data_IF_578277863225
#
_entry.id   IF_578277863225
#
_cell.length_a   1.000
_cell.length_b   1.000
_cell.length_c   1.000
_cell.angle_alpha   90.00
_cell.angle_beta   90.00
_cell.angle_gamma   90.00
#
_symmetry.space_group_name_H-M   'P 1'
#
loop_
_entity.id
_entity.type
_entity.pdbx_description
1 polymer ?
#
# COMPACT_ATOMS: atom_id res chain seq x y z
N UNK A 1 -38.27 -32.16 -41.13
CA UNK A 1 -37.56 -31.66 -41.16
C UNK A 1 -36.96 -30.58 -41.51
N UNK A 2 -36.38 -30.04 -40.77
CA UNK A 2 -35.78 -28.37 -40.65
C UNK A 2 -34.22 -28.21 -41.06
N UNK A 3 -34.21 -27.59 -42.52
CA UNK A 3 -32.69 -27.36 -43.20
C UNK A 3 -32.63 -26.32 -42.83
N UNK A 4 -31.94 -25.88 -41.60
CA UNK A 4 -31.20 -25.17 -41.41
C UNK A 4 -29.88 -24.87 -41.61
N UNK A 5 -29.52 -23.89 -42.25
CA UNK A 5 -28.01 -23.19 -42.84
C UNK A 5 -26.93 -23.19 -42.08
N UNK A 6 -25.83 -23.83 -42.11
CA UNK A 6 -24.78 -23.16 -40.22
C UNK A 6 -24.54 -21.61 -41.10
N UNK A 7 -24.71 -21.47 -39.60
CA UNK A 7 -24.67 -19.93 -39.57
C UNK A 7 -23.00 -19.64 -39.73
N UNK A 8 -22.61 -18.63 -40.59
CA UNK A 8 -21.34 -18.50 -40.87
C UNK A 8 -20.14 -17.96 -40.03
N UNK A 9 -18.93 -18.96 -39.43
CA UNK A 9 -18.43 -18.59 -38.58
C UNK A 9 -17.82 -16.51 -38.62
N UNK A 10 -17.53 -16.04 -37.56
CA UNK A 10 -16.93 -14.99 -37.86
C UNK A 10 -15.26 -15.02 -38.30
N UNK A 11 -15.47 -14.08 -39.13
CA UNK A 11 -13.68 -13.92 -39.52
C UNK A 11 -13.06 -12.75 -38.65
N UNK A 12 -12.27 -13.93 -38.02
CA UNK A 12 -11.57 -12.82 -36.60
C UNK A 12 -10.44 -12.47 -37.90
N UNK A 13 -10.63 -10.59 -38.14
CA UNK A 13 -9.61 -10.60 -38.98
C UNK A 13 -8.43 -10.55 -37.75
N UNK A 14 -7.25 -10.85 -39.02
CA UNK A 14 -6.11 -11.13 -38.00
C UNK A 14 -5.41 -9.76 -37.21
N UNK A 15 -6.17 -9.78 -35.84
CA UNK A 15 -5.71 -8.58 -35.66
C UNK A 15 -3.78 -7.62 -35.61
N UNK A 16 -4.07 -6.94 -36.15
CA UNK A 16 -2.50 -6.04 -36.00
C UNK A 16 -1.75 -6.16 -34.63
N UNK A 17 -0.37 -6.47 -35.13
CA UNK A 17 0.41 -6.61 -33.90
C UNK A 17 0.59 -5.93 -32.93
N UNK A 18 0.43 -5.41 -31.50
CA UNK A 18 -0.10 -4.48 -30.68
C UNK A 18 1.51 -3.91 -30.43
N UNK A 19 2.11 -3.21 -31.23
CA UNK A 19 3.44 -2.37 -30.71
C UNK A 19 3.16 -1.62 -29.60
N UNK A 20 3.78 -2.11 -28.53
CA UNK A 20 3.54 -1.25 -27.07
C UNK A 20 4.95 -0.88 -26.87
N UNK A 21 4.58 0.37 -26.36
CA UNK A 21 6.20 0.88 -25.90
C UNK A 21 7.39 0.16 -24.39
N UNK A 22 6.39 -1.24 -24.64
CA UNK A 22 7.24 -1.98 -23.63
C UNK A 22 7.66 -3.29 -24.12
N UNK A 23 7.74 -3.25 -25.73
CA UNK A 23 8.11 -3.93 -26.32
C UNK A 23 9.81 -4.03 -26.22
N UNK A 24 10.44 -2.70 -25.94
CA UNK A 24 11.69 -3.12 -25.73
C UNK A 24 12.43 -3.08 -24.47
N UNK A 25 11.36 -3.44 -23.39
CA UNK A 25 12.03 -3.47 -22.31
C UNK A 25 13.22 -4.56 -21.90
N UNK A 26 13.42 -5.89 -22.74
CA UNK A 26 13.93 -6.61 -22.83
C UNK A 26 15.20 -6.60 -23.66
N UNK A 27 14.89 -6.12 -24.58
CA UNK A 27 15.82 -6.24 -25.71
C UNK A 27 17.24 -5.36 -25.17
N UNK A 28 18.53 -6.29 -25.69
CA UNK A 28 20.08 -5.92 -25.16
C UNK A 28 19.86 -6.90 -23.93
N UNK A 29 18.94 -7.64 -23.05
CA UNK A 29 19.24 -8.50 -21.59
C UNK A 29 19.40 -9.91 -22.54
N UNK A 30 20.18 -10.11 -22.60
CA UNK A 30 20.72 -11.77 -22.66
C UNK A 30 21.55 -11.97 -22.41
N UNK A 31 22.05 -11.40 -20.62
CA UNK A 31 22.63 -12.03 -19.53
C UNK A 31 22.27 -11.33 -18.45
N UNK A 32 22.88 -11.99 -17.18
CA UNK A 32 23.26 -11.62 -15.91
C UNK A 32 23.49 -10.25 -15.72
N UNK A 33 24.44 -10.14 -16.18
CA UNK A 33 25.45 -8.54 -16.24
C UNK A 33 24.64 -7.59 -17.05
N UNK A 34 24.15 -7.94 -18.36
CA UNK A 34 22.94 -6.84 -19.28
C UNK A 34 21.81 -6.23 -18.08
N UNK A 35 21.26 -7.46 -17.76
CA UNK A 35 19.92 -7.55 -16.59
C UNK A 35 20.78 -6.35 -15.18
N UNK A 36 21.88 -6.66 -15.06
CA UNK A 36 22.26 -5.64 -13.76
C UNK A 36 22.10 -4.38 -13.82
N UNK A 37 22.89 -4.16 -15.36
CA UNK A 37 23.07 -2.58 -15.76
C UNK A 37 21.66 -2.13 -16.30
N UNK A 38 20.82 -3.04 -17.01
CA UNK A 38 18.87 -2.38 -17.37
C UNK A 38 18.85 -1.79 -15.56
N UNK A 39 18.76 -3.28 -14.33
CA UNK A 39 17.72 -2.83 -13.46
C UNK A 39 17.99 -1.56 -12.91
N UNK A 40 19.85 -1.11 -13.08
CA UNK A 40 19.80 0.06 -12.44
C UNK A 40 19.24 1.44 -13.29
N UNK A 41 19.25 1.57 -14.48
CA UNK A 41 18.18 2.18 -15.44
C UNK A 41 17.03 2.33 -15.06
N UNK A 42 16.18 1.39 -15.20
CA UNK A 42 14.77 1.17 -14.21
C UNK A 42 14.77 1.36 -13.22
N UNK A 43 15.59 1.31 -11.79
CA UNK A 43 15.06 2.37 -10.87
C UNK A 43 15.30 3.34 -11.05
N UNK A 44 16.39 4.21 -11.42
CA UNK A 44 16.82 5.61 -11.49
C UNK A 44 15.73 5.78 -12.11
N UNK A 45 14.90 5.62 -13.48
CA UNK A 45 13.49 6.15 -13.88
C UNK A 45 12.04 6.37 -13.10
N UNK A 46 12.10 4.89 -12.38
CA UNK A 46 10.88 4.59 -11.18
C UNK A 46 11.29 5.87 -10.05
N UNK A 47 12.51 6.18 -9.56
CA UNK A 47 12.78 7.16 -8.78
C UNK A 47 12.71 8.36 -9.07
N UNK A 48 12.97 8.50 -10.41
CA UNK A 48 12.73 10.24 -11.27
C UNK A 48 10.79 10.26 -11.00
N UNK A 49 10.40 9.08 -11.86
CA UNK A 49 8.66 9.51 -12.10
C UNK A 49 7.98 9.69 -10.80
N UNK A 50 8.62 8.90 -9.54
CA UNK A 50 7.53 9.07 -8.42
C UNK A 50 8.41 10.53 -7.58
N UNK A 51 9.36 11.21 -8.06
CA UNK A 51 9.46 12.29 -7.68
C UNK A 51 10.48 12.13 -6.19
N UNK A 52 11.43 10.88 -6.42
CA UNK A 52 11.75 10.24 -4.71
C UNK A 52 12.53 11.40 -4.53
N UNK A 53 13.66 12.59 -5.30
CA UNK A 53 14.55 13.60 -4.88
C UNK A 53 13.60 14.75 -4.11
N UNK A 54 12.61 14.58 -4.45
CA UNK A 54 11.43 16.05 -3.85
C UNK A 54 10.75 15.29 -2.65
N UNK A 55 10.73 13.81 -1.82
CA UNK A 55 10.53 13.30 -0.85
C UNK A 55 10.71 14.00 0.53
N UNK A 56 10.14 14.45 1.55
CA UNK A 56 10.95 14.67 2.90
C UNK A 56 11.56 13.74 3.63
N UNK A 57 12.50 13.94 4.36
CA UNK A 57 13.29 12.91 5.09
C UNK A 57 12.54 12.53 6.05
N UNK A 58 12.18 10.45 5.87
CA UNK A 58 11.59 10.25 6.43
C UNK A 58 12.61 10.72 8.50
N UNK A 59 11.71 9.97 8.92
CA UNK A 59 11.62 10.34 10.81
C UNK A 59 13.01 9.12 10.70
N UNK A 60 14.59 9.52 11.45
CA UNK A 60 15.17 8.70 11.89
C UNK A 60 14.91 7.63 13.23
N UNK A 61 13.70 8.48 14.02
CA UNK A 61 13.57 7.31 14.76
C UNK A 61 11.83 7.43 14.59
N UNK A 62 10.83 6.69 14.37
CA UNK A 62 9.32 6.95 13.81
C UNK A 62 8.84 6.82 15.35
N UNK A 63 8.99 6.84 16.33
CA UNK A 63 8.47 6.97 17.28
C UNK A 63 7.06 6.07 17.50
N UNK A 64 7.17 4.75 17.65
CA UNK A 64 6.29 4.01 16.99
C UNK A 64 5.92 3.59 18.69
N UNK A 65 4.30 3.89 18.83
CA UNK A 65 3.07 3.58 19.74
C UNK A 65 2.73 2.68 19.14
N UNK A 66 1.88 1.54 20.70
CA UNK A 66 0.79 0.55 20.71
C UNK A 66 -0.24 0.72 21.15
N UNK A 67 -1.33 1.32 19.74
CA UNK A 67 -2.60 2.10 20.57
C UNK A 67 -3.61 1.06 21.13
N UNK A 68 -3.52 -0.16 20.30
CA UNK A 68 -4.85 -0.81 21.02
C UNK A 68 -4.14 -2.61 20.63
N UNK A 69 -4.73 -3.45 21.32
CA UNK A 69 -3.71 -4.75 21.23
C UNK A 69 -5.01 -6.12 20.88
N UNK A 70 -5.24 -7.18 20.12
CA UNK A 70 -6.13 -7.39 19.77
C UNK A 70 -5.99 -9.28 19.96
N UNK A 71 -6.54 -10.28 20.91
CA UNK A 71 -6.60 -11.71 20.63
C UNK A 71 -6.36 -12.33 19.32
N UNK A 72 -5.62 -12.51 18.40
CA UNK A 72 -5.51 -13.41 16.73
C UNK A 72 -6.32 -14.71 17.05
N UNK A 73 -5.79 -15.29 17.91
CA UNK A 73 -6.59 -16.73 18.42
C UNK A 73 -5.01 -17.58 18.14
N UNK A 74 -4.31 -17.52 19.07
CA UNK A 74 -3.01 -18.32 18.90
C UNK A 74 -1.65 -16.84 18.41
N UNK A 75 -2.22 -15.62 18.16
CA UNK A 75 -0.76 -14.69 17.72
C UNK A 75 -1.81 -13.37 18.60
N UNK A 76 -0.56 -12.55 18.61
CA UNK A 76 -1.34 -11.14 18.72
C UNK A 76 -1.30 -10.12 17.45
N UNK A 77 -2.21 -9.43 18.16
CA UNK A 77 -1.87 -8.37 16.85
C UNK A 77 -1.88 -7.31 17.33
N UNK A 78 -1.05 -5.93 17.43
CA UNK A 78 -1.22 -4.62 17.73
C UNK A 78 -1.44 -3.69 16.92
N UNK A 79 -2.73 -2.73 17.04
CA UNK A 79 -2.63 -1.74 15.98
C UNK A 79 -1.80 -0.36 16.64
N UNK A 80 -1.09 -0.27 15.32
CA UNK A 80 0.39 0.63 16.17
C UNK A 80 0.15 2.36 15.10
N UNK A 81 0.42 3.31 15.76
CA UNK A 81 0.72 4.60 15.28
C UNK A 81 2.58 4.90 14.99
N UNK A 82 3.13 5.21 13.92
CA UNK A 82 4.45 5.92 14.02
C UNK A 82 4.80 7.20 13.17
N UNK A 83 5.32 7.93 13.23
CA UNK A 83 5.90 8.59 12.34
C UNK A 83 6.38 8.52 10.75
N UNK A 84 5.94 9.12 9.97
CA UNK A 84 6.26 9.07 8.83
C UNK A 84 7.04 10.17 7.92
N UNK A 85 6.60 11.67 8.58
CA UNK A 85 6.67 12.85 8.05
C UNK A 85 6.98 13.45 9.14
N UNK A 86 7.40 14.52 9.86
CA UNK A 86 7.40 15.59 10.99
C UNK A 86 6.00 15.89 11.16
N UNK A 87 5.07 15.76 10.80
CA UNK A 87 4.11 16.55 11.11
C UNK A 87 2.82 15.27 10.44
N UNK A 88 2.58 13.92 10.05
CA UNK A 88 2.34 12.79 10.14
C UNK A 88 2.57 11.97 10.63
N UNK A 89 1.55 11.35 11.24
CA UNK A 89 1.51 9.33 11.60
C UNK A 89 0.96 9.02 10.55
N UNK A 90 1.23 7.85 10.20
CA UNK A 90 0.85 6.53 9.62
C UNK A 90 0.34 5.91 10.57
N UNK A 91 -0.48 5.10 10.27
CA UNK A 91 -1.00 3.31 11.09
C UNK A 91 -0.56 2.21 10.89
N UNK A 92 -0.80 1.36 11.84
CA UNK A 92 -0.44 -0.06 10.99
C UNK A 92 -1.31 -1.22 12.25
N UNK A 93 -1.43 -2.82 11.14
CA UNK A 93 -1.81 -3.98 12.56
C UNK A 93 -0.51 -4.42 12.09
N UNK A 94 -0.12 -4.77 12.86
CA UNK A 94 1.22 -5.59 13.25
C UNK A 94 0.70 -7.31 13.93
N UNK A 95 1.13 -8.11 13.38
CA UNK A 95 0.88 -9.39 13.73
C UNK A 95 2.57 -10.26 14.17
N UNK A 96 1.86 -10.39 15.29
CA UNK A 96 3.09 -11.01 16.37
C UNK A 96 2.66 -12.06 16.77
N UNK A 97 3.58 -13.33 16.05
CA UNK A 97 3.94 -14.78 16.88
C UNK A 97 4.06 -15.14 18.40
N UNK A 98 3.10 -16.04 18.88
CA UNK A 98 2.90 -15.85 19.95
C UNK A 98 4.51 -17.04 20.58
N UNK A 99 5.40 -17.84 19.62
CA UNK A 99 6.13 -18.42 19.41
C UNK A 99 7.98 -17.25 20.41
N UNK A 100 8.59 -17.84 20.80
CA UNK A 100 9.85 -17.12 21.23
C UNK A 100 10.43 -17.05 19.80
N UNK A 101 10.94 -15.28 19.49
CA UNK A 101 11.83 -15.58 18.79
C UNK A 101 12.88 -15.87 18.55
N UNK A 102 13.50 -16.77 17.58
CA UNK A 102 14.85 -17.18 17.27
C UNK A 102 15.84 -15.84 17.41
N UNK A 103 17.26 -16.36 17.79
CA UNK A 103 18.39 -15.08 18.55
C UNK A 103 18.25 -13.75 17.39
N UNK A 104 18.25 -14.46 15.95
CA UNK A 104 18.25 -13.56 14.72
C UNK A 104 16.40 -12.71 14.43
N UNK A 105 15.45 -12.93 15.41
CA UNK A 105 13.90 -12.58 15.40
C UNK A 105 13.73 -13.18 14.23
N UNK A 106 11.99 -12.96 14.48
CA UNK A 106 11.23 -13.45 13.04
C UNK A 106 11.62 -12.54 12.17
N UNK A 107 11.38 -13.23 10.98
CA UNK A 107 11.61 -12.80 8.91
C UNK A 107 9.60 -12.25 9.75
N UNK A 108 10.20 -10.58 8.76
CA UNK A 108 8.97 -9.77 8.59
C UNK A 108 8.58 -9.84 7.32
N UNK A 109 7.35 -9.33 6.75
CA UNK A 109 6.61 -9.77 5.69
C UNK A 109 5.78 -8.40 5.95
N UNK A 110 5.56 -6.94 4.77
CA UNK A 110 4.84 -6.20 4.40
C UNK A 110 3.54 -6.69 3.69
N UNK A 111 2.65 -6.55 4.43
CA UNK A 111 1.41 -6.94 4.17
C UNK A 111 0.18 -5.77 3.21
N UNK A 112 0.52 -5.48 2.07
CA UNK A 112 -0.22 -4.08 1.27
C UNK A 112 -1.39 -5.02 1.23
N UNK A 113 -2.43 -4.00 1.62
CA UNK A 113 -4.03 -4.59 1.41
C UNK A 113 -4.88 -3.75 -0.09
N UNK A 114 -5.68 -4.38 -0.58
CA UNK A 114 -6.17 -4.14 -1.31
C UNK A 114 -7.15 -2.11 -1.67
N UNK A 115 -8.04 -1.60 -2.78
CA UNK A 115 -8.28 -0.54 -2.17
C UNK A 115 -9.70 -0.65 -1.53
N UNK A 116 -9.66 -0.62 0.09
CA UNK A 116 -10.91 -1.03 0.80
C UNK A 116 -10.40 -0.04 2.07
N UNK A 117 -11.17 0.61 2.69
CA UNK A 117 -11.15 1.31 3.64
C UNK A 117 -10.34 0.56 4.95
N UNK A 118 -10.55 -0.04 5.43
CA UNK A 118 -10.70 -1.11 6.38
C UNK A 118 -9.98 -2.35 5.93
N UNK A 119 -9.05 -2.13 5.18
CA UNK A 119 -7.99 -3.19 4.75
C UNK A 119 -7.15 -3.60 5.19
N UNK A 120 -6.67 -3.08 5.79
CA UNK A 120 -5.84 -3.35 6.98
C UNK A 120 -6.25 -3.98 8.01
N UNK A 121 -6.94 -4.39 7.84
CA UNK A 121 -7.78 -5.12 9.25
C UNK A 121 -8.11 -6.21 8.62
N UNK A 122 -8.51 -6.98 7.63
CA UNK A 122 -8.65 -7.38 7.41
C UNK A 122 -8.02 -8.64 6.72
N UNK A 123 -6.23 -8.03 6.47
CA UNK A 123 -5.46 -8.86 6.21
C UNK A 123 -4.83 -9.78 7.30
N UNK A 124 -5.59 -9.07 8.93
CA UNK A 124 -5.25 -10.47 10.19
C UNK A 124 -6.55 -10.98 10.71
N UNK A 125 -7.51 -10.81 9.56
CA UNK A 125 -8.81 -11.42 10.15
C UNK A 125 -9.96 -10.76 10.71
N UNK A 126 -9.44 -9.54 10.80
CA UNK A 126 -10.34 -8.45 11.47
C UNK A 126 -11.53 -8.43 10.46
N UNK A 127 -12.88 -7.66 11.30
CA UNK A 127 -13.56 -7.36 10.93
C UNK A 127 -13.83 -5.43 10.78
N UNK A 128 -14.49 -5.24 9.26
CA UNK A 128 -14.64 -3.70 9.77
C UNK A 128 -14.66 -3.11 10.63
N UNK A 129 -14.19 -1.77 11.27
CA UNK A 129 -14.61 -1.38 12.90
C UNK A 129 -16.49 -0.86 12.50
N UNK A 130 -17.04 -0.29 13.35
CA UNK A 130 -18.39 0.21 13.33
C UNK A 130 -18.33 1.39 12.95
N UNK A 131 -19.43 1.86 11.69
CA UNK A 131 -19.40 2.72 11.08
C UNK A 131 -18.92 2.93 9.86
N UNK A 132 -17.72 1.96 9.62
CA UNK A 132 -16.36 1.99 8.55
C UNK A 132 -17.91 2.42 7.22
N UNK A 133 -17.59 3.29 6.15
CA UNK A 133 -18.33 3.24 5.20
C UNK A 133 -18.32 2.24 4.10
N UNK A 134 -17.29 1.08 3.86
CA UNK A 134 -17.44 0.03 2.84
C UNK A 134 -17.28 -1.22 3.96
N UNK A 135 -18.03 -1.21 5.06
CA UNK A 135 -18.26 -2.38 5.94
C UNK A 135 -18.77 -3.40 5.04
N UNK A 136 -19.90 -3.31 3.84
CA UNK A 136 -20.27 -4.02 3.41
C UNK A 136 -18.95 -4.77 2.59
N UNK A 137 -18.14 -3.98 1.96
CA UNK A 137 -16.87 -4.47 1.10
C UNK A 137 -16.36 -5.94 1.68
N UNK A 138 -16.86 -7.11 1.23
CA UNK A 138 -16.57 -8.67 2.49
C UNK A 138 -15.88 -9.15 1.03
N UNK A 139 -14.32 -9.47 1.40
CA UNK A 139 -13.82 -10.55 0.33
C UNK A 139 -13.33 -11.61 1.17
N UNK A 140 -13.67 -12.69 1.09
CA UNK A 140 -12.78 -14.09 1.32
C UNK A 140 -11.18 -14.30 0.89
N UNK A 141 -10.40 -14.82 1.68
CA UNK A 141 -9.13 -15.29 1.00
C UNK A 141 -8.34 -13.80 1.02
N UNK A 142 -8.68 -13.04 1.71
CA UNK A 142 -7.79 -11.70 1.90
C UNK A 142 -6.87 -11.38 3.76
N UNK A 143 -6.94 -12.87 4.16
CA UNK A 143 -6.26 -12.91 5.85
C UNK A 143 -5.32 -13.48 5.67
N UNK A 144 -4.24 -12.88 4.18
CA UNK A 144 -3.08 -14.02 4.28
C UNK A 144 -1.77 -13.71 5.08
N UNK A 145 -2.35 -11.93 6.15
CA UNK A 145 -1.47 -12.06 7.24
C UNK A 145 -1.85 -12.58 7.97
N UNK A 146 -2.89 -12.97 8.55
CA UNK A 146 -3.34 -13.97 9.45
C UNK A 146 -2.61 -15.28 9.54
N UNK A 147 -2.54 -15.48 8.23
CA UNK A 147 -1.80 -16.93 7.48
C UNK A 147 0.16 -17.23 7.82
N UNK A 148 0.32 -15.89 7.58
CA UNK A 148 1.56 -15.86 7.68
C UNK A 148 2.39 -15.48 9.36
N UNK A 149 1.38 -14.92 9.98
CA UNK A 149 1.77 -14.72 11.31
C UNK A 149 1.72 -16.07 12.01
N UNK A 150 0.59 -17.21 11.71
CA UNK A 150 0.63 -18.40 12.09
C UNK A 150 1.67 -19.72 11.79
N UNK A 151 2.65 -19.29 10.94
CA UNK A 151 3.63 -19.97 10.40
C UNK A 151 5.22 -18.99 10.93
N UNK A 152 4.96 -18.03 11.61
CA UNK A 152 6.02 -17.58 12.58
C UNK A 152 6.93 -16.41 11.76
N UNK A 153 6.16 -15.86 10.94
CA UNK A 153 6.46 -14.19 10.59
C UNK A 153 5.47 -13.21 11.20
N UNK A 154 6.42 -12.39 11.53
CA UNK A 154 6.00 -10.73 12.02
C UNK A 154 5.52 -10.34 10.65
N UNK A 155 4.32 -9.76 10.71
CA UNK A 155 3.44 -8.96 9.91
C UNK A 155 3.20 -7.62 10.24
N UNK A 156 3.23 -6.89 9.09
CA UNK A 156 2.72 -5.46 9.38
C UNK A 156 2.10 -5.20 8.08
N UNK A 157 0.91 -4.50 7.81
CA UNK A 157 -0.42 -4.14 7.13
C UNK A 157 -0.27 -2.65 7.50
N UNK A 158 0.00 -1.98 6.88
CA UNK A 158 -0.18 -0.42 6.80
C UNK A 158 -1.42 0.05 6.25
N UNK A 159 -2.08 0.48 6.78
CA UNK A 159 -3.38 1.46 6.37
C UNK A 159 -2.31 2.62 5.29
N UNK A 160 -3.40 2.35 4.11
CA UNK A 160 -3.01 2.64 2.83
C UNK A 160 -3.54 4.65 3.23
N UNK A 161 -3.04 5.57 2.40
CA UNK A 161 -3.46 6.71 2.11
C UNK A 161 -4.59 6.85 1.94
N UNK A 162 -5.14 8.04 2.17
CA UNK A 162 -6.68 8.23 1.99
C UNK A 162 -7.45 7.12 2.76
N UNK A 163 -7.27 6.38 3.55
CA UNK A 163 -8.16 5.32 4.12
C UNK A 163 -8.06 5.25 5.52
N UNK A 164 -8.94 4.60 6.23
CA UNK A 164 -8.63 4.30 7.48
C UNK A 164 -8.40 5.60 8.63
N UNK A 165 -7.82 5.95 9.12
CA UNK A 165 -7.39 6.84 10.11
C UNK A 165 -6.88 8.04 9.43
N UNK A 166 -6.38 7.95 8.03
CA UNK A 166 -6.16 8.87 7.10
C UNK A 166 -7.49 9.38 6.04
N UNK A 167 -8.45 8.75 6.29
CA UNK A 167 -9.59 9.23 5.40
C UNK A 167 -10.18 10.58 4.89
N UNK A 168 -10.14 11.06 4.19
CA UNK A 168 -10.50 12.82 4.24
C UNK A 168 -12.31 12.63 4.54
N UNK A 169 -12.64 13.66 4.53
CA UNK A 169 -14.05 14.00 4.33
C UNK A 169 -14.71 13.64 3.39
N UNK A 170 -14.14 13.76 2.46
CA UNK A 170 -15.08 13.33 1.27
C UNK A 170 -15.36 12.03 0.49
N UNK A 171 -14.56 10.82 1.23
CA UNK A 171 -14.49 9.91 1.48
C UNK A 171 -13.12 8.78 1.04
N UNK A 172 -13.01 7.38 1.41
CA UNK A 172 -12.05 6.63 1.29
C UNK A 172 -11.51 6.92 -0.10
N UNK A 173 -9.74 6.80 -0.50
CA UNK A 173 -9.19 7.15 -1.25
C UNK A 173 -9.60 8.12 -2.10
N UNK A 174 -10.48 9.23 -1.57
CA UNK A 174 -10.27 10.67 -2.33
C UNK A 174 -8.91 10.92 -2.20
N UNK A 175 -8.06 11.45 -3.09
CA UNK A 175 -7.31 12.22 -3.09
C UNK A 175 -7.43 13.71 -3.83
N UNK A 176 -8.89 14.19 -3.76
CA UNK A 176 -8.95 15.68 -4.14
C UNK A 176 -8.00 16.49 -3.05
N UNK A 177 -8.31 16.37 -2.15
CA UNK A 177 -7.96 17.63 -0.97
C UNK A 177 -6.50 17.59 -1.38
N UNK A 178 -5.58 16.94 -1.25
CA UNK A 178 -3.97 16.70 -1.47
C UNK A 178 -3.58 17.23 -2.56
N UNK A 179 -4.08 16.67 -3.77
CA UNK A 179 -3.70 17.61 -5.57
C UNK A 179 -4.34 18.78 -5.48
N UNK A 180 -5.40 19.53 -4.55
CA UNK A 180 -6.13 21.01 -4.91
C UNK A 180 -4.88 21.86 -4.08
N UNK A 181 -4.45 21.09 -2.88
CA UNK A 181 -3.51 22.17 -2.25
C UNK A 181 -1.80 22.59 -3.03
N UNK A 182 -1.54 21.40 -3.85
CA UNK A 182 -0.45 21.71 -5.18
C UNK A 182 -0.94 22.79 -5.87
N UNK A 183 -2.00 22.53 -6.33
CA UNK A 183 -2.28 23.63 -7.44
C UNK A 183 -2.24 25.10 -7.11
N UNK A 184 -2.47 25.11 -5.27
CA UNK A 184 -2.73 26.89 -4.82
C UNK A 184 -1.81 26.70 -3.75
N UNK A 185 -0.68 26.21 -4.10
CA UNK A 185 0.53 27.01 -3.17
C UNK A 185 0.01 26.70 -1.62
N UNK A 186 -0.66 26.33 -1.17
CA UNK A 186 -0.69 26.42 0.44
C UNK A 186 -1.00 25.34 0.89
N UNK A 187 -0.23 25.14 1.59
CA UNK A 187 -0.20 23.84 2.80
C UNK A 187 -1.45 23.73 3.16
N UNK A 188 -1.94 22.68 3.23
CA UNK A 188 -2.96 22.01 4.40
C UNK A 188 -2.75 22.57 5.53
N UNK A 189 -3.41 23.46 6.13
CA UNK A 189 -3.11 23.86 7.70
C UNK A 189 -3.33 22.35 8.41
N UNK A 190 -2.36 21.69 8.58
CA UNK A 190 -2.37 20.69 10.00
C UNK A 190 -3.32 21.63 11.28
N UNK A 191 -4.42 21.02 11.25
CA UNK A 191 -5.39 21.40 12.95
C UNK A 191 -4.15 20.97 13.76
N UNK A 192 -3.02 21.31 14.05
CA UNK A 192 -2.16 21.06 15.14
C UNK A 192 -1.67 22.47 15.74
N UNK A 193 -1.89 23.19 16.88
CA UNK A 193 -1.71 24.21 17.33
C UNK A 193 0.38 24.77 17.16
N UNK A 194 0.20 25.63 16.33
CA UNK A 194 1.37 26.87 16.50
C UNK A 194 2.62 26.39 17.23
N UNK A 195 3.48 26.75 16.36
CA UNK A 195 4.48 27.24 16.47
C UNK A 195 5.30 28.05 15.55
N UNK A 196 5.69 29.52 15.28
CA UNK A 196 6.04 30.40 14.61
C UNK A 196 7.21 30.06 14.74
N UNK A 197 8.06 29.99 13.24
CA UNK A 197 9.46 30.03 13.23
C UNK A 197 9.89 31.43 13.12
N UNK A 198 11.08 31.60 13.65
CA UNK A 198 11.76 33.25 12.94
C UNK A 198 12.43 33.77 11.40
N UNK A 199 12.00 34.59 11.31
CA UNK A 199 12.73 34.78 9.93
C UNK A 199 14.17 35.45 10.24
N UNK A 200 14.99 34.35 9.00
CA UNK A 200 16.33 34.74 9.05
C UNK A 200 16.59 35.94 8.30
N UNK A 201 17.13 36.77 9.05
CA UNK A 201 17.89 37.64 8.73
C UNK A 201 18.90 37.43 7.27
#
# INVERSE_FOLDING_TARGET
MSNASPKPEPRLCAAEPIQSTWDDLVQGIDTSEAWQRKRQVVKARFLELIRDAAAPEAPRDPDLVVEDTFDGGGFEIQYVSYQVESDERAHAYIGLPSATPPPEGFPGVVCLHGTTNWGARRTLGLGPEPNDPEADKVFEGLDYARYLVGRGYVTISPEHFCAAKRMPKEGPFDTGPFTASIQTGRRLASTCTTAAWPARS
#
